data_IF_803486018782
#
_entry.id   IF_803486018782
#
_cell.length_a   1.000
_cell.length_b   1.000
_cell.length_c   1.000
_cell.angle_alpha   90.00
_cell.angle_beta   90.00
_cell.angle_gamma   90.00
#
_symmetry.space_group_name_H-M   'P 1'
#
loop_
_entity.id
_entity.type
_entity.pdbx_description
1 polymer ?
#
# COMPACT_ATOMS: atom_id res chain seq x y z
N UNK A 1 -40.11 -27.15 2.00
CA UNK A 1 -38.89 -27.41 1.39
C UNK A 1 -38.84 -26.27 2.10
N UNK A 2 -37.80 -26.22 3.41
CA UNK A 2 -37.32 -24.76 3.87
C UNK A 2 -35.99 -24.21 2.46
N UNK A 3 -36.18 -23.20 2.57
CA UNK A 3 -35.28 -22.65 1.63
C UNK A 3 -33.66 -22.58 2.21
N UNK A 4 -33.49 -23.63 2.38
CA UNK A 4 -31.94 -23.54 3.11
C UNK A 4 -30.78 -22.61 2.88
N UNK A 5 -30.95 -22.84 0.71
CA UNK A 5 -29.95 -21.58 0.48
C UNK A 5 -30.16 -19.98 1.21
N UNK A 6 -31.46 -19.61 1.05
CA UNK A 6 -31.88 -18.30 2.37
C UNK A 6 -31.09 -18.50 3.74
N UNK A 7 -31.66 -19.34 4.23
CA UNK A 7 -30.84 -19.67 5.66
C UNK A 7 -29.40 -19.71 5.69
N UNK A 8 -28.94 -20.39 4.91
CA UNK A 8 -27.15 -20.67 4.49
C UNK A 8 -26.50 -19.06 4.21
N UNK A 9 -27.22 -18.42 3.65
CA UNK A 9 -26.75 -16.88 2.91
C UNK A 9 -26.58 -16.16 4.36
N UNK A 10 -28.27 -16.17 5.02
CA UNK A 10 -27.96 -15.14 6.12
C UNK A 10 -27.14 -15.12 7.09
N UNK A 11 -26.42 -16.86 7.72
CA UNK A 11 -25.67 -17.46 8.39
C UNK A 11 -24.11 -17.25 8.09
N UNK A 12 -23.58 -17.12 6.71
CA UNK A 12 -22.73 -16.23 5.96
C UNK A 12 -22.31 -15.23 6.25
N UNK A 13 -23.53 -14.34 6.10
CA UNK A 13 -23.56 -13.09 5.88
C UNK A 13 -23.34 -12.27 7.72
N UNK A 14 -24.18 -12.85 8.34
CA UNK A 14 -24.02 -12.52 9.78
C UNK A 14 -22.71 -13.08 10.48
N UNK A 15 -21.99 -13.96 10.11
CA UNK A 15 -21.02 -14.68 10.65
C UNK A 15 -19.80 -13.79 9.67
N UNK A 16 -19.71 -13.25 8.54
CA UNK A 16 -19.19 -12.34 7.80
C UNK A 16 -18.99 -10.87 9.06
N UNK A 17 -20.22 -10.01 8.90
CA UNK A 17 -20.59 -9.05 9.62
C UNK A 17 -19.97 -9.17 11.16
N UNK A 18 -20.19 -10.03 11.96
CA UNK A 18 -19.75 -10.40 12.73
C UNK A 18 -17.87 -10.77 13.06
N UNK A 19 -17.42 -10.77 12.15
CA UNK A 19 -15.92 -11.23 11.94
C UNK A 19 -14.97 -9.45 11.49
N UNK A 20 -15.64 -9.06 11.33
CA UNK A 20 -15.66 -7.11 10.48
C UNK A 20 -15.31 -6.64 11.89
N UNK A 21 -16.46 -6.84 13.04
CA UNK A 21 -16.18 -6.09 14.19
C UNK A 21 -15.11 -6.69 15.16
N UNK A 22 -14.27 -7.73 14.87
CA UNK A 22 -13.37 -7.90 15.53
C UNK A 22 -13.57 -8.54 16.34
N UNK A 23 -13.12 -9.79 17.18
CA UNK A 23 -12.57 -10.24 18.56
C UNK A 23 -11.33 -9.81 19.06
N UNK A 24 -11.09 -8.71 19.71
CA UNK A 24 -9.46 -8.49 20.19
C UNK A 24 -9.12 -9.27 21.42
N UNK A 25 -10.35 -9.52 22.27
CA UNK A 25 -9.62 -10.55 23.38
C UNK A 25 -9.06 -11.83 22.74
N UNK A 26 -9.61 -12.53 21.95
CA UNK A 26 -9.28 -13.89 21.05
C UNK A 26 -7.55 -13.58 20.66
N UNK A 27 -7.69 -12.28 20.21
CA UNK A 27 -6.81 -12.10 19.21
C UNK A 27 -5.43 -11.73 19.64
N UNK A 28 -5.89 -11.03 20.64
CA UNK A 28 -4.67 -10.70 21.58
C UNK A 28 -3.85 -11.81 22.47
N UNK A 29 -4.97 -12.81 22.99
CA UNK A 29 -4.19 -13.86 23.39
C UNK A 29 -3.63 -15.03 21.94
N UNK A 30 -4.19 -14.98 20.87
CA UNK A 30 -3.48 -15.68 19.59
C UNK A 30 -1.79 -14.90 19.80
N UNK A 31 -1.74 -13.72 19.61
CA UNK A 31 -0.52 -12.40 19.45
C UNK A 31 0.58 -12.72 20.60
N UNK A 32 0.10 -13.01 21.77
CA UNK A 32 1.27 -13.64 22.69
C UNK A 32 1.76 -15.14 22.72
N UNK A 33 0.72 -15.56 22.32
CA UNK A 33 1.35 -16.99 21.32
C UNK A 33 1.96 -17.40 20.85
N UNK A 34 2.50 -16.51 19.87
CA UNK A 34 3.09 -16.66 18.48
C UNK A 34 4.45 -16.27 18.72
N UNK A 35 4.91 -17.59 18.96
CA UNK A 35 6.56 -17.72 19.05
C UNK A 35 7.63 -17.48 17.62
N UNK A 36 8.10 -16.77 17.89
CA UNK A 36 8.97 -16.08 16.63
C UNK A 36 10.16 -17.23 16.10
N UNK A 37 10.39 -17.58 15.05
CA UNK A 37 11.42 -18.76 14.71
C UNK A 37 13.19 -18.02 15.08
N UNK A 38 14.08 -18.30 15.32
CA UNK A 38 15.56 -18.06 15.58
C UNK A 38 15.93 -17.68 14.34
N UNK A 39 16.60 -16.43 13.85
CA UNK A 39 17.16 -15.40 13.42
C UNK A 39 18.26 -16.31 12.05
N UNK A 40 18.12 -15.93 10.76
CA UNK A 40 18.76 -16.22 9.47
C UNK A 40 19.12 -15.58 8.85
N UNK A 41 20.63 -15.21 8.35
CA UNK A 41 21.16 -14.33 7.77
C UNK A 41 20.27 -13.72 6.81
N UNK A 42 20.05 -12.44 6.31
CA UNK A 42 19.19 -11.82 5.61
C UNK A 42 19.69 -10.75 4.51
N UNK A 43 19.40 -10.45 2.86
CA UNK A 43 20.38 -9.28 2.88
C UNK A 43 19.50 -7.62 2.65
N UNK A 44 18.15 -8.09 2.69
CA UNK A 44 17.20 -7.22 2.48
C UNK A 44 17.24 -5.53 3.12
N UNK A 45 16.71 -4.46 2.26
CA UNK A 45 16.65 -3.47 2.13
C UNK A 45 16.03 -3.38 3.28
N UNK A 46 16.14 -2.33 4.47
CA UNK A 46 15.12 -2.07 5.71
C UNK A 46 14.22 -0.73 4.99
N UNK A 47 14.25 0.03 4.13
CA UNK A 47 13.24 1.16 3.98
C UNK A 47 12.01 0.58 3.33
N UNK A 48 11.70 0.09 2.65
CA UNK A 48 10.69 -0.08 2.00
C UNK A 48 9.57 -1.46 2.60
N UNK A 49 10.42 -2.06 3.93
CA UNK A 49 9.60 -3.49 4.18
C UNK A 49 9.08 -2.07 5.95
N UNK A 50 7.95 -2.63 6.32
CA UNK A 50 7.14 -1.63 7.18
C UNK A 50 7.65 -2.35 8.83
N UNK A 51 8.21 -3.43 8.64
CA UNK A 51 8.59 -4.09 9.97
C UNK A 51 10.14 -3.72 10.23
N UNK A 52 10.87 -3.55 9.09
CA UNK A 52 12.43 -3.09 9.07
C UNK A 52 12.62 -1.62 9.33
N UNK A 53 11.52 -1.05 8.53
CA UNK A 53 11.68 0.59 8.31
C UNK A 53 11.14 0.36 10.25
N UNK A 54 9.95 -0.02 10.90
CA UNK A 54 9.84 0.62 12.37
C UNK A 54 10.95 0.04 12.99
N UNK A 55 11.89 -1.67 13.27
CA UNK A 55 12.98 -1.79 13.92
C UNK A 55 13.95 -0.80 13.84
N UNK A 56 14.37 -0.35 12.68
CA UNK A 56 15.36 1.06 12.20
C UNK A 56 14.94 1.86 13.26
N UNK A 57 13.83 2.66 13.07
CA UNK A 57 12.94 3.94 13.49
C UNK A 57 13.09 3.55 15.10
N UNK A 58 13.11 2.68 15.79
CA UNK A 58 13.59 1.96 17.29
C UNK A 58 14.72 2.15 17.69
N UNK A 59 15.78 1.70 16.72
CA UNK A 59 17.22 1.53 16.92
C UNK A 59 17.43 3.25 16.93
N UNK A 60 17.43 3.34 15.75
CA UNK A 60 17.84 5.31 16.12
C UNK A 60 17.18 6.20 17.01
N UNK A 61 15.71 5.92 17.06
CA UNK A 61 15.32 6.75 18.69
C UNK A 61 16.12 5.95 20.04
N UNK A 62 16.83 4.95 20.00
CA UNK A 62 17.67 4.32 21.45
C UNK A 62 18.73 4.90 21.45
N UNK A 63 19.10 5.97 20.40
CA UNK A 63 20.32 6.31 19.96
C UNK A 63 20.38 7.52 19.74
N UNK A 64 20.58 8.63 21.08
CA UNK A 64 20.61 10.34 20.65
C UNK A 64 21.63 11.04 19.55
N UNK A 65 22.44 10.61 19.20
CA UNK A 65 22.94 10.60 17.81
C UNK A 65 22.76 10.32 16.74
N UNK A 66 21.57 9.42 16.36
CA UNK A 66 21.28 8.99 15.33
C UNK A 66 19.68 9.33 15.17
N UNK A 67 18.76 10.01 16.62
CA UNK A 67 17.86 10.15 16.44
C UNK A 67 17.38 11.58 15.82
N UNK A 68 18.47 12.76 15.70
CA UNK A 68 18.34 13.86 14.55
C UNK A 68 18.18 13.79 13.26
N UNK A 69 18.60 12.48 12.70
CA UNK A 69 18.67 12.70 11.55
C UNK A 69 17.17 11.80 11.14
N UNK A 70 16.77 10.80 11.93
CA UNK A 70 15.05 10.32 11.81
C UNK A 70 14.17 10.96 11.88
N UNK A 71 14.26 12.27 13.00
CA UNK A 71 13.58 13.59 13.21
C UNK A 71 13.73 14.40 12.04
N UNK A 72 14.12 14.37 11.62
CA UNK A 72 14.72 15.63 10.26
C UNK A 72 13.95 14.79 9.31
N UNK A 73 13.73 13.55 8.83
CA UNK A 73 13.27 13.08 8.08
C UNK A 73 11.55 12.97 7.71
N UNK A 74 11.00 12.98 9.28
CA UNK A 74 9.87 12.96 9.61
C UNK A 74 9.15 14.19 9.42
N UNK A 75 9.64 15.53 10.06
CA UNK A 75 9.46 16.60 10.11
C UNK A 75 9.35 16.68 8.70
N UNK A 76 10.65 16.85 7.57
CA UNK A 76 10.62 17.10 6.47
C UNK A 76 9.94 16.64 5.64
N UNK A 77 9.39 15.34 6.14
CA UNK A 77 7.64 14.84 4.99
C UNK A 77 6.70 15.33 5.82
N UNK A 78 6.38 15.21 7.05
CA UNK A 78 5.12 16.26 7.22
C UNK A 78 5.30 17.68 6.59
N UNK A 79 6.10 18.44 6.57
CA UNK A 79 6.22 19.59 5.67
C UNK A 79 5.44 19.68 4.70
N UNK A 80 6.34 18.75 4.10
CA UNK A 80 5.36 18.31 2.52
C UNK A 80 4.19 18.15 2.23
N UNK A 81 3.67 17.35 3.32
CA UNK A 81 2.50 17.29 3.46
C UNK A 81 1.15 18.23 3.96
N UNK A 82 1.95 19.34 4.63
CA UNK A 82 1.34 20.35 5.00
C UNK A 82 0.53 21.42 4.15
N UNK A 83 -0.08 22.27 4.67
CA UNK A 83 -0.96 23.66 3.60
C UNK A 83 -1.08 23.98 4.25
N UNK A 84 -0.78 25.53 3.77
CA UNK A 84 -1.68 26.82 4.84
C UNK A 84 -0.52 27.35 5.26
N UNK A 85 -0.98 27.76 6.95
CA UNK A 85 -0.63 27.80 7.81
C UNK A 85 0.32 26.85 8.35
N UNK A 86 -0.21 25.96 8.34
CA UNK A 86 0.59 24.45 8.87
C UNK A 86 1.95 24.07 8.61
N UNK A 87 2.14 24.70 7.07
CA UNK A 87 3.22 24.09 6.19
C UNK A 87 3.97 25.67 6.44
N UNK A 88 4.02 26.59 6.93
CA UNK A 88 4.73 28.04 7.35
C UNK A 88 5.07 27.18 8.55
N UNK A 89 4.58 27.04 9.17
CA UNK A 89 4.85 26.77 10.92
C UNK A 89 5.83 25.35 10.27
N UNK A 90 5.69 24.37 9.93
CA UNK A 90 6.28 23.18 10.34
C UNK A 90 7.94 23.83 9.06
N UNK A 91 7.88 24.90 8.52
CA UNK A 91 8.71 25.66 7.56
C UNK A 91 9.56 26.27 8.63
N UNK A 92 9.21 26.93 9.22
CA UNK A 92 9.74 27.84 10.56
C UNK A 92 10.60 26.91 11.79
N UNK A 93 9.97 25.97 11.47
CA UNK A 93 10.50 25.16 12.90
C UNK A 93 11.39 24.22 12.21
N UNK A 94 11.37 23.81 10.83
CA UNK A 94 12.73 23.01 10.41
C UNK A 94 13.70 23.92 10.63
N UNK A 95 13.62 24.97 9.93
CA UNK A 95 14.98 26.14 9.94
C UNK A 95 15.45 26.34 11.36
N UNK A 96 14.71 26.38 12.38
CA UNK A 96 15.33 26.93 13.39
C UNK A 96 15.87 25.57 14.15
N UNK A 97 15.48 24.29 14.06
CA UNK A 97 16.05 23.37 14.33
C UNK A 97 17.16 22.58 13.81
N UNK A 98 16.77 22.79 12.43
CA UNK A 98 18.14 21.95 12.14
C UNK A 98 18.99 22.48 10.93
N UNK A 99 18.94 23.69 11.03
CA UNK A 99 19.88 24.98 10.17
C UNK A 99 20.58 25.45 10.53
N UNK A 100 20.50 26.00 11.97
CA UNK A 100 21.06 26.95 12.52
C UNK A 100 22.47 25.87 13.59
N UNK A 101 23.42 26.59 13.48
CA UNK A 101 24.79 25.91 14.10
C UNK A 101 24.53 25.76 15.85
N UNK A 102 23.76 26.70 16.28
CA UNK A 102 23.78 26.91 17.54
C UNK A 102 22.70 26.04 18.47
N UNK A 103 21.82 25.55 17.50
CA UNK A 103 20.50 24.48 17.74
C UNK A 103 21.33 23.05 18.70
N UNK A 104 20.52 22.80 19.19
CA UNK A 104 20.96 21.56 19.58
C UNK A 104 20.88 19.96 18.76
N UNK A 105 19.43 19.94 17.83
CA UNK A 105 19.47 19.48 16.70
C UNK A 105 19.92 19.66 15.28
N UNK A 106 20.96 20.78 15.21
CA UNK A 106 21.65 21.14 13.89
C UNK A 106 22.14 19.57 13.56
N UNK A 107 22.18 19.48 12.32
CA UNK A 107 22.83 18.28 11.40
C UNK A 107 24.14 17.99 11.16
N UNK A 108 24.78 18.23 12.35
CA UNK A 108 26.27 18.35 12.42
C UNK A 108 27.09 16.51 11.70
N UNK A 109 26.07 15.45 11.75
CA UNK A 109 26.52 14.79 10.74
C UNK A 109 26.56 15.00 9.30
N UNK A 110 26.10 15.84 8.58
CA UNK A 110 25.82 16.06 7.44
C UNK A 110 27.68 17.02 7.23
N UNK A 111 28.26 16.70 5.85
CA UNK A 111 29.59 16.85 5.52
C UNK A 111 29.29 17.00 3.91
N UNK A 112 30.53 18.10 3.52
CA UNK A 112 30.58 18.58 2.21
C UNK A 112 29.26 19.78 2.03
N UNK A 113 28.97 19.31 0.26
CA UNK A 113 28.08 20.24 0.12
C UNK A 113 26.42 20.32 0.53
N UNK A 114 26.36 19.47 1.66
CA UNK A 114 25.12 19.20 2.13
C UNK A 114 24.78 20.26 3.12
N UNK A 115 26.48 20.03 4.02
CA UNK A 115 26.24 20.65 4.90
C UNK A 115 26.29 22.16 4.52
N UNK A 116 27.09 22.91 3.40
CA UNK A 116 27.01 23.81 3.24
C UNK A 116 26.07 24.65 3.29
N UNK A 117 24.90 24.02 2.15
CA UNK A 117 23.85 24.25 1.44
C UNK A 117 22.73 24.30 2.74
N UNK A 118 22.97 23.34 3.70
CA UNK A 118 22.16 23.57 4.58
C UNK A 118 22.03 24.74 5.43
N UNK A 119 23.46 25.01 5.88
CA UNK A 119 23.68 26.97 6.57
C UNK A 119 23.17 27.54 6.12
N UNK A 120 23.27 27.63 4.52
CA UNK A 120 22.93 29.21 3.62
C UNK A 120 21.75 29.14 3.22
N UNK A 121 20.82 27.95 3.98
CA UNK A 121 19.47 27.86 3.00
C UNK A 121 18.51 29.10 3.29
N UNK A 122 17.69 29.52 2.55
CA UNK A 122 16.88 30.92 1.92
C UNK A 122 15.83 30.31 1.93
N UNK A 123 14.32 31.35 2.12
CA UNK A 123 13.16 31.08 1.75
C UNK A 123 12.74 30.85 0.49
N UNK A 124 13.53 31.35 -0.16
CA UNK A 124 13.54 31.06 -1.44
C UNK A 124 14.41 29.44 -2.76
N UNK A 125 15.39 28.90 -1.51
CA UNK A 125 15.41 27.69 -2.01
C UNK A 125 15.40 26.42 -0.85
N UNK A 126 14.56 26.68 -0.10
CA UNK A 126 14.77 26.14 1.09
C UNK A 126 13.94 24.35 0.63
N UNK A 127 12.86 23.99 -0.29
CA UNK A 127 12.35 22.89 -0.97
C UNK A 127 13.41 22.07 -1.70
N UNK A 128 14.29 23.34 -2.54
CA UNK A 128 15.41 22.65 -3.33
C UNK A 128 16.40 21.97 -2.64
N UNK A 129 16.78 22.91 -1.63
CA UNK A 129 17.54 22.32 -0.51
C UNK A 129 17.41 21.30 0.71
N UNK A 130 16.28 21.28 1.22
CA UNK A 130 16.06 20.46 1.94
C UNK A 130 15.23 18.68 1.38
N UNK A 131 14.52 19.05 0.20
CA UNK A 131 14.76 17.73 -0.06
C UNK A 131 15.53 16.84 -1.52
N UNK A 132 16.55 18.33 -1.56
CA UNK A 132 17.70 17.73 -2.36
C UNK A 132 18.84 17.09 -1.75
N UNK A 133 19.73 17.60 -1.65
CA UNK A 133 21.21 17.49 -0.89
C UNK A 133 21.12 17.12 0.20
N UNK A 134 20.14 17.73 1.14
CA UNK A 134 20.26 17.59 2.79
C UNK A 134 19.39 16.46 3.13
N UNK A 135 18.09 16.21 2.62
CA UNK A 135 17.54 14.49 2.64
C UNK A 135 18.49 13.64 2.09
N UNK A 136 19.11 13.79 1.05
CA UNK A 136 20.27 13.10 0.66
C UNK A 136 21.18 12.24 1.37
N UNK A 137 21.84 13.45 1.79
CA UNK A 137 23.01 13.76 2.85
C UNK A 137 22.55 13.06 3.95
N UNK A 138 21.26 13.05 4.60
CA UNK A 138 21.08 12.28 5.97
C UNK A 138 20.90 10.81 5.65
N UNK A 139 19.57 10.62 4.35
CA UNK A 139 19.84 9.33 3.87
C UNK A 139 21.27 8.74 3.53
N UNK A 140 22.40 9.15 3.11
CA UNK A 140 23.26 8.31 3.14
C UNK A 140 24.20 8.22 4.57
N UNK A 141 23.93 9.48 5.37
CA UNK A 141 24.37 9.29 6.55
C UNK A 141 23.88 7.88 7.43
N UNK A 142 22.35 7.68 7.31
CA UNK A 142 21.86 6.67 7.97
C UNK A 142 21.80 5.23 7.29
N UNK A 143 22.79 5.35 5.73
CA UNK A 143 22.79 3.76 5.24
C UNK A 143 24.54 3.77 5.89
N UNK A 144 24.69 4.47 5.92
CA UNK A 144 26.25 4.50 6.46
C UNK A 144 26.50 3.58 8.11
N UNK A 145 27.12 4.14 9.06
CA UNK A 145 27.58 3.79 10.22
C UNK A 145 26.32 3.38 11.08
N UNK A 146 25.14 4.23 10.96
CA UNK A 146 24.21 3.76 12.06
C UNK A 146 23.70 3.03 11.32
N UNK A 147 23.57 2.24 9.81
CA UNK A 147 22.61 0.81 9.33
C UNK A 147 23.95 -0.12 10.01
N UNK A 148 24.63 -0.07 9.62
CA UNK A 148 25.80 -1.07 10.13
C UNK A 148 25.75 -1.55 11.55
N UNK A 149 25.83 -0.34 12.35
CA UNK A 149 25.43 -0.76 13.75
C UNK A 149 23.93 -1.80 14.05
N UNK A 150 22.93 -0.69 13.55
CA UNK A 150 21.65 -1.55 13.39
C UNK A 150 21.83 -3.06 13.20
N UNK A 151 22.00 -3.32 11.94
CA UNK A 151 22.71 -4.67 11.72
C UNK A 151 23.47 -5.52 12.59
N UNK A 152 24.19 -4.98 13.11
CA UNK A 152 24.68 -5.37 14.40
C UNK A 152 24.31 -5.42 15.86
N UNK A 153 23.34 -5.28 16.23
CA UNK A 153 21.87 -4.88 17.31
C UNK A 153 20.99 -5.74 17.12
N UNK A 154 20.34 -6.14 18.70
CA UNK A 154 19.38 -7.28 18.79
C UNK A 154 17.63 -6.51 18.41
N UNK A 155 18.17 -4.99 17.39
CA UNK A 155 16.56 -4.92 17.00
C UNK A 155 16.18 -5.42 15.44
N UNK A 156 18.20 -5.82 15.07
CA UNK A 156 17.78 -6.85 13.48
C UNK A 156 17.90 -7.74 13.45
N UNK A 157 18.00 -8.31 14.98
CA UNK A 157 17.68 -9.86 14.92
C UNK A 157 16.32 -10.21 14.95
N UNK A 158 15.64 -9.24 15.51
CA UNK A 158 14.03 -8.91 15.92
C UNK A 158 13.59 -9.07 14.49
N UNK A 159 13.89 -8.09 13.26
CA UNK A 159 13.69 -8.37 12.20
C UNK A 159 13.37 -9.35 11.44
N UNK A 160 14.98 -9.65 11.55
CA UNK A 160 15.43 -11.55 10.95
C UNK A 160 14.35 -12.67 11.49
N UNK A 161 13.78 -12.62 12.75
CA UNK A 161 12.55 -13.59 13.24
C UNK A 161 11.15 -12.77 12.45
N UNK A 162 11.27 -12.25 11.92
CA UNK A 162 9.77 -11.85 11.63
C UNK A 162 9.77 -12.08 10.52
N UNK A 163 11.06 -11.88 9.40
CA UNK A 163 11.41 -12.65 8.10
C UNK A 163 11.27 -13.73 7.73
N UNK A 164 11.64 -14.73 8.95
CA UNK A 164 11.26 -16.18 9.05
C UNK A 164 9.90 -16.16 9.36
N UNK A 165 9.39 -15.60 9.61
CA UNK A 165 8.12 -15.72 10.28
C UNK A 165 7.09 -15.17 8.47
N UNK A 166 7.86 -14.29 8.14
CA UNK A 166 7.30 -14.17 6.86
C UNK A 166 7.15 -14.96 5.71
N UNK A 167 8.27 -16.02 5.87
CA UNK A 167 8.79 -17.10 5.13
C UNK A 167 7.88 -18.35 4.73
N UNK A 168 7.01 -18.84 6.09
CA UNK A 168 6.38 -20.04 6.61
C UNK A 168 5.58 -20.12 5.21
N UNK A 169 5.30 -21.78 5.27
CA UNK A 169 4.51 -21.96 3.88
C UNK A 169 2.98 -21.40 3.99
N UNK A 170 2.49 -21.18 3.33
CA UNK A 170 1.06 -20.57 3.25
C UNK A 170 0.02 -21.17 2.64
N UNK A 171 -0.94 -21.90 3.69
CA UNK A 171 -2.03 -22.67 2.83
C UNK A 171 -3.15 -22.60 3.04
N UNK A 172 -4.51 -23.04 2.64
CA UNK A 172 -5.97 -22.68 2.78
C UNK A 172 -6.03 -22.76 4.62
N UNK A 173 -5.18 -23.51 5.52
CA UNK A 173 -5.53 -23.62 6.68
C UNK A 173 -5.14 -22.02 7.45
N UNK A 174 -4.56 -21.19 6.92
CA UNK A 174 -4.18 -20.01 7.23
C UNK A 174 -5.75 -19.23 7.53
N UNK A 175 -6.86 -19.65 6.67
CA UNK A 175 -7.61 -18.74 6.07
C UNK A 175 -9.00 -19.57 6.90
N UNK A 176 -10.14 -18.70 7.71
CA UNK A 176 -11.74 -18.83 7.83
C UNK A 176 -12.10 -18.33 6.52
N UNK A 177 -12.84 -19.07 5.34
CA UNK A 177 -13.77 -18.55 4.78
C UNK A 177 -14.81 -18.54 4.99
N UNK A 178 -15.42 -17.37 4.59
CA UNK A 178 -16.64 -16.75 4.36
C UNK A 178 -17.70 -16.49 3.50
N UNK A 179 -18.69 -15.76 3.36
CA UNK A 179 -18.93 -15.37 2.01
C UNK A 179 -18.82 -15.56 0.79
N UNK A 180 -18.94 -15.53 -0.63
CA UNK A 180 -18.61 -15.29 -1.78
C UNK A 180 -19.34 -13.74 -2.12
N UNK A 181 -18.12 -13.15 -2.50
CA UNK A 181 -18.46 -11.77 -3.11
C UNK A 181 -18.92 -11.58 -4.53
N UNK A 182 -18.26 -12.56 -5.28
CA UNK A 182 -18.55 -12.57 -6.89
C UNK A 182 -17.98 -13.79 -7.59
N UNK A 183 -18.44 -13.73 -8.54
CA UNK A 183 -18.29 -15.38 -9.37
C UNK A 183 -17.07 -14.35 -10.75
N UNK A 184 -16.53 -14.95 -10.94
CA UNK A 184 -15.79 -14.72 -12.30
C UNK A 184 -15.76 -15.80 -13.73
N UNK A 185 -15.27 -15.59 -15.00
CA UNK A 185 -14.85 -16.43 -15.53
C UNK A 185 -14.16 -17.78 -15.52
N UNK A 186 -12.74 -17.91 -14.46
CA UNK A 186 -12.44 -19.09 -13.74
C UNK A 186 -12.64 -19.20 -12.93
N UNK A 187 -12.98 -18.55 -11.55
CA UNK A 187 -13.34 -18.94 -10.29
C UNK A 187 -14.41 -18.25 -9.76
N UNK A 188 -14.02 -17.86 -8.64
CA UNK A 188 -14.99 -16.85 -7.29
C UNK A 188 -13.98 -16.55 -6.62
N UNK A 189 -14.73 -15.26 -6.05
CA UNK A 189 -14.06 -14.70 -4.73
C UNK A 189 -14.81 -14.57 -3.56
N UNK A 190 -13.99 -14.68 -2.67
CA UNK A 190 -15.22 -14.80 -0.98
C UNK A 190 -14.11 -13.97 -0.07
N UNK A 191 -14.63 -13.85 1.08
CA UNK A 191 -14.34 -12.92 1.89
C UNK A 191 -13.40 -14.44 2.72
N UNK A 192 -12.14 -13.51 3.53
CA UNK A 192 -11.81 -14.70 4.12
C UNK A 192 -10.74 -13.59 5.20
N UNK A 193 -10.80 -14.26 6.28
CA UNK A 193 -9.77 -13.59 7.42
C UNK A 193 -8.88 -14.81 8.20
N UNK A 194 -7.55 -14.26 7.76
CA UNK A 194 -5.90 -14.75 8.48
C UNK A 194 -6.31 -14.94 9.99
N UNK A 195 -6.64 -16.34 10.30
CA UNK A 195 -6.59 -16.90 11.64
C UNK A 195 -5.85 -16.23 13.06
N UNK A 196 -4.84 -15.98 12.69
CA UNK A 196 -3.78 -15.35 14.05
C UNK A 196 -3.69 -13.95 14.12
N UNK A 197 -4.61 -12.68 12.75
CA UNK A 197 -4.39 -11.84 13.08
C UNK A 197 -5.64 -10.98 12.67
N UNK A 198 -6.59 -11.78 12.44
CA UNK A 198 -7.87 -11.23 12.38
C UNK A 198 -8.02 -10.35 11.28
N UNK A 199 -6.94 -10.06 10.43
CA UNK A 199 -7.53 -9.07 9.22
C UNK A 199 -8.11 -9.87 8.18
N UNK A 200 -9.05 -9.14 8.02
CA UNK A 200 -10.44 -9.69 6.86
C UNK A 200 -9.35 -9.46 4.93
N UNK A 201 -9.82 -9.86 4.56
CA UNK A 201 -9.52 -10.32 2.82
C UNK A 201 -10.19 -10.81 2.07
N UNK A 202 -9.75 -10.07 0.58
CA UNK A 202 -10.81 -11.53 -0.36
C UNK A 202 -9.72 -12.30 -1.11
N UNK A 203 -10.34 -13.66 -1.40
CA UNK A 203 -9.59 -14.40 -1.74
C UNK A 203 -9.96 -14.88 -3.41
N UNK A 204 -9.53 -14.92 -4.59
CA UNK A 204 -9.73 -14.97 -5.45
C UNK A 204 -9.07 -16.33 -6.01
N UNK A 205 -10.58 -17.17 -5.95
CA UNK A 205 -9.57 -18.56 -6.02
C UNK A 205 -10.00 -19.01 -7.34
N UNK A 206 -9.21 -19.38 -8.22
CA UNK A 206 -9.10 -20.04 -9.38
C UNK A 206 -8.88 -21.38 -9.64
N UNK A 207 -9.88 -21.88 -10.52
CA UNK A 207 -10.07 -23.57 -10.48
C UNK A 207 -9.20 -23.88 -11.79
N UNK A 208 -8.77 -25.25 -11.32
CA UNK A 208 -7.14 -25.72 -12.16
C UNK A 208 -7.87 -26.20 -13.08
N UNK A 209 -8.82 -26.93 -12.99
CA UNK A 209 -9.29 -27.60 -14.31
C UNK A 209 -9.46 -26.52 -15.52
N UNK A 210 -10.57 -25.50 -15.05
CA UNK A 210 -11.40 -24.41 -15.85
C UNK A 210 -9.70 -23.36 -16.21
N UNK A 211 -9.26 -23.35 -15.21
CA UNK A 211 -7.79 -22.61 -15.91
C UNK A 211 -7.44 -23.28 -17.67
N UNK A 212 -6.97 -24.50 -17.26
CA UNK A 212 -6.50 -25.40 -18.36
C UNK A 212 -7.62 -25.69 -19.07
N UNK A 213 -9.02 -25.69 -19.32
CA UNK A 213 -9.92 -25.95 -20.32
C UNK A 213 -9.79 -24.51 -21.17
N UNK A 214 -9.65 -23.82 -20.61
CA UNK A 214 -9.51 -22.09 -21.37
C UNK A 214 -8.27 -21.08 -21.55
N UNK A 215 -7.29 -22.33 -21.32
CA UNK A 215 -5.76 -21.52 -21.76
C UNK A 215 -5.46 -20.52 -20.74
N UNK A 216 -6.01 -20.32 -19.75
CA UNK A 216 -5.86 -19.38 -18.34
C UNK A 216 -4.38 -18.93 -17.88
N UNK A 217 -4.00 -20.37 -17.87
CA UNK A 217 -2.44 -19.99 -16.77
C UNK A 217 -1.49 -19.18 -17.06
N UNK A 218 -1.32 -18.51 -18.45
CA UNK A 218 -0.35 -17.31 -18.56
C UNK A 218 -1.05 -16.44 -18.17
N UNK A 219 -2.17 -15.90 -18.01
CA UNK A 219 -2.88 -14.65 -17.47
C UNK A 219 -3.16 -15.23 -15.62
N UNK A 220 -3.26 -16.23 -15.12
CA UNK A 220 -3.21 -16.11 -13.87
C UNK A 220 -2.00 -16.31 -13.10
N UNK A 221 -0.86 -16.57 -13.86
CA UNK A 221 0.23 -16.18 -13.76
C UNK A 221 0.49 -14.98 -13.58
N UNK A 222 0.60 -14.05 -14.48
CA UNK A 222 0.58 -12.74 -15.00
C UNK A 222 0.24 -11.93 -13.79
N UNK A 223 -1.08 -11.96 -13.61
CA UNK A 223 -1.98 -11.65 -12.63
C UNK A 223 -1.03 -11.50 -11.55
N UNK A 224 -0.37 -12.91 -10.46
CA UNK A 224 0.13 -12.49 -9.92
C UNK A 224 0.89 -12.10 -9.72
N UNK A 225 2.47 -12.30 -10.68
CA UNK A 225 3.34 -11.16 -10.82
C UNK A 225 3.11 -9.97 -11.05
N UNK A 226 1.92 -9.41 -11.62
CA UNK A 226 1.92 -7.84 -11.33
C UNK A 226 1.33 -7.02 -9.72
N UNK A 227 0.81 -8.04 -9.14
CA UNK A 227 -0.06 -7.79 -8.12
C UNK A 227 1.31 -8.15 -6.87
N UNK A 228 2.35 -9.02 -7.40
CA UNK A 228 3.66 -9.05 -6.35
C UNK A 228 4.44 -7.62 -6.68
N UNK A 229 4.27 -6.84 -7.37
CA UNK A 229 5.15 -5.98 -7.55
C UNK A 229 4.34 -4.67 -7.27
N UNK A 230 3.25 -4.53 -7.46
CA UNK A 230 2.12 -3.33 -7.30
C UNK A 230 2.04 -2.95 -5.77
N UNK A 231 2.44 -1.89 -5.38
CA UNK A 231 2.12 -1.75 -4.10
C UNK A 231 1.34 -0.17 -3.75
N UNK A 232 0.36 0.15 -4.27
CA UNK A 232 -0.59 1.03 -4.26
C UNK A 232 -1.87 1.72 -3.34
N UNK A 233 -2.01 2.55 -2.60
CA UNK A 233 -3.35 2.49 -2.25
C UNK A 233 -4.58 2.89 -3.04
N UNK A 234 -4.75 2.95 -4.54
CA UNK A 234 -5.32 2.86 -5.07
C UNK A 234 -5.35 1.46 -6.19
N UNK A 235 -4.75 1.02 -6.20
CA UNK A 235 -4.80 -1.12 -6.62
C UNK A 235 -4.98 -1.95 -5.53
N UNK A 236 -5.82 -2.54 -5.81
CA UNK A 236 -5.73 -3.98 -4.80
C UNK A 236 -4.53 -4.77 -4.63
N UNK A 237 -3.73 -4.69 -3.39
CA UNK A 237 -2.69 -5.43 -2.88
C UNK A 237 -3.10 -6.62 -2.76
N UNK A 238 -1.83 -7.46 -3.54
CA UNK A 238 -1.39 -9.05 -2.77
C UNK A 238 -0.93 -9.28 -1.79
N UNK A 239 -1.63 -10.05 -0.21
CA UNK A 239 -1.32 -9.87 0.83
C UNK A 239 -0.38 -11.45 0.69
N UNK A 240 -1.31 -12.55 0.24
CA UNK A 240 -0.94 -13.80 -0.17
C UNK A 240 -1.27 -14.73 -1.52
N UNK A 241 -0.65 -15.51 -1.73
CA UNK A 241 -0.80 -16.74 -3.00
C UNK A 241 -0.69 -17.72 -2.20
N UNK A 242 -1.19 -19.05 -2.91
CA UNK A 242 -1.16 -20.42 -2.41
C UNK A 242 -1.83 -21.15 -3.23
N UNK A 243 -1.88 -22.65 -3.34
CA UNK A 243 -2.32 -23.52 -4.18
C UNK A 243 -3.31 -24.06 -2.86
N UNK A 244 -4.07 -25.07 -3.50
CA UNK A 244 -4.55 -25.89 -2.87
C UNK A 244 -4.88 -27.37 -3.90
N UNK A 245 -5.19 -28.44 -3.46
CA UNK A 245 -5.63 -29.50 -4.90
C UNK A 245 -6.20 -28.87 -5.94
N UNK A 246 -7.19 -27.98 -6.05
CA UNK A 246 -8.17 -27.70 -6.66
C UNK A 246 -8.19 -26.02 -7.29
N UNK A 247 -7.70 -25.09 -6.59
CA UNK A 247 -7.51 -24.00 -6.72
C UNK A 247 -6.06 -23.22 -6.84
N UNK A 248 -6.13 -22.07 -7.34
CA UNK A 248 -5.05 -21.21 -7.17
C UNK A 248 -5.23 -20.14 -6.47
N UNK A 249 -4.90 -19.77 -5.39
CA UNK A 249 -5.23 -18.70 -4.65
C UNK A 249 -4.55 -17.35 -4.63
N UNK A 250 -5.38 -16.16 -5.11
CA UNK A 250 -4.83 -14.96 -4.60
C UNK A 250 -5.83 -14.21 -3.52
N UNK A 251 -5.18 -13.79 -1.90
CA UNK A 251 -5.89 -12.96 -1.28
C UNK A 251 -5.08 -12.00 -1.10
N UNK A 252 -6.12 -10.90 -1.75
CA UNK A 252 -5.81 -9.54 -1.91
C UNK A 252 -6.97 -8.80 -0.63
N UNK A 253 -6.67 -7.18 -1.17
CA UNK A 253 -7.33 -6.14 -0.56
C UNK A 253 -8.81 -6.32 -0.61
N UNK A 254 -9.22 -6.74 0.72
CA UNK A 254 -10.89 -6.56 0.52
C UNK A 254 -11.78 -5.29 0.72
N UNK A 255 -12.63 -5.16 -0.56
CA UNK A 255 -13.38 -4.01 -0.88
C UNK A 255 -14.12 -4.43 -0.92
N UNK A 256 -15.34 -3.49 0.10
CA UNK A 256 -16.55 -3.74 0.66
C UNK A 256 -17.50 -3.23 0.31
N UNK A 257 -17.11 -1.81 -0.22
CA UNK A 257 -18.36 -1.21 -0.83
C UNK A 257 -18.82 -1.40 -2.16
N UNK A 258 -18.43 -2.90 -3.04
CA UNK A 258 -19.04 -3.40 -3.93
C UNK A 258 -18.16 -2.73 -5.28
N UNK A 259 -18.41 -2.56 -6.91
CA UNK A 259 -18.06 -2.37 -7.72
C UNK A 259 -18.61 -0.83 -8.00
N UNK A 260 -17.86 -0.07 -8.61
CA UNK A 260 -18.18 1.30 -9.68
C UNK A 260 -19.87 1.18 -10.02
N UNK A 261 -19.73 0.00 -10.87
CA UNK A 261 -20.65 -0.28 -11.87
C UNK A 261 -22.58 -0.34 -10.64
N UNK A 262 -22.25 -1.41 -10.10
CA UNK A 262 -23.24 -0.97 -9.25
C UNK A 262 -23.97 0.09 -8.27
N UNK A 263 -22.86 1.40 -8.07
CA UNK A 263 -22.93 2.25 -7.16
C UNK A 263 -23.64 3.28 -8.87
N UNK A 264 -22.91 3.32 -9.88
CA UNK A 264 -23.98 4.00 -11.35
C UNK A 264 -25.38 3.58 -11.50
N UNK A 265 -25.29 2.20 -11.59
CA UNK A 265 -26.92 1.83 -11.74
C UNK A 265 -28.03 1.36 -11.30
N UNK A 266 -27.27 1.08 -9.42
CA UNK A 266 -28.32 0.28 -8.70
C UNK A 266 -28.37 1.39 -7.72
N UNK A 267 -27.37 2.10 -7.31
CA UNK A 267 -27.53 2.65 -6.24
C UNK A 267 -28.16 4.52 -6.55
N UNK A 268 -28.06 4.72 -7.77
CA UNK A 268 -28.99 6.16 -7.87
C UNK A 268 -28.33 7.47 -7.64
N UNK A 269 -28.81 9.02 -8.52
CA UNK A 269 -28.67 10.03 -7.53
C UNK A 269 -30.06 10.21 -7.78
N UNK A 270 -30.11 10.17 -6.01
CA UNK A 270 -31.87 10.42 -5.85
C UNK A 270 -32.44 11.80 -4.98
N UNK A 271 -32.41 12.70 -6.26
CA UNK A 271 -32.45 14.65 -5.73
C UNK A 271 -33.99 14.47 -5.89
N UNK A 272 -35.05 13.39 -6.41
CA UNK A 272 -36.21 13.78 -6.35
C UNK A 272 -36.56 12.52 -8.11
N UNK A 273 -36.17 11.91 -8.31
CA UNK A 273 -36.70 10.82 -9.30
C UNK A 273 -35.81 11.20 -10.52
N UNK A 274 -35.44 9.67 -10.68
CA UNK A 274 -34.71 8.87 -12.21
C UNK A 274 -33.96 9.88 -13.19
N UNK A 275 -32.19 9.49 -12.47
CA UNK A 275 -31.35 9.36 -13.36
C UNK A 275 -30.33 8.14 -12.92
N UNK A 276 -30.14 7.78 -13.55
CA UNK A 276 -28.81 6.69 -13.19
C UNK A 276 -27.51 7.36 -13.74
N UNK A 277 -26.91 6.99 -12.26
CA UNK A 277 -25.26 7.89 -12.14
C UNK A 277 -24.95 8.06 -11.04
N UNK A 278 -23.73 9.09 -10.86
CA UNK A 278 -23.28 9.66 -9.24
C UNK A 278 -23.21 10.87 -9.62
N UNK A 279 -23.17 11.60 -8.28
CA UNK A 279 -22.85 12.78 -8.15
C UNK A 279 -21.74 13.72 -9.01
N UNK A 280 -21.57 14.45 -9.53
CA UNK A 280 -20.20 15.18 -10.12
C UNK A 280 -18.96 15.28 -9.03
N UNK A 281 -19.43 15.61 -7.52
CA UNK A 281 -18.12 15.73 -6.80
C UNK A 281 -17.66 14.26 -6.49
N UNK A 282 -18.39 12.87 -6.64
CA UNK A 282 -18.21 11.96 -6.53
C UNK A 282 -17.11 11.41 -7.72
N UNK A 283 -17.36 11.81 -8.76
CA UNK A 283 -17.43 11.51 -10.36
C UNK A 283 -16.12 11.69 -10.30
N UNK A 284 -15.52 13.41 -9.84
CA UNK A 284 -14.32 13.96 -9.58
C UNK A 284 -13.32 13.22 -8.93
N UNK A 285 -14.30 12.75 -7.70
CA UNK A 285 -13.14 12.24 -6.45
C UNK A 285 -12.60 10.37 -7.21
N UNK A 286 -13.43 10.04 -7.62
CA UNK A 286 -13.21 8.88 -7.67
C UNK A 286 -12.32 9.01 -9.42
N UNK A 287 -12.63 9.65 -10.50
CA UNK A 287 -11.20 9.60 -11.58
C UNK A 287 -9.81 10.12 -10.78
N UNK A 288 -10.15 11.09 -9.77
CA UNK A 288 -8.65 11.62 -8.95
C UNK A 288 -8.09 10.08 -8.85
N UNK A 289 -8.66 9.19 -8.05
CA UNK A 289 -8.13 8.24 -7.26
C UNK A 289 -7.99 6.72 -8.43
N UNK A 290 -8.57 7.28 -9.46
CA UNK A 290 -8.53 6.00 -10.31
C UNK A 290 -6.90 6.52 -11.30
N UNK A 291 -6.86 7.84 -11.55
CA UNK A 291 -5.67 8.65 -12.36
C UNK A 291 -4.54 8.48 -11.25
N UNK A 292 -4.34 8.32 -10.23
CA UNK A 292 -3.53 7.76 -9.03
C UNK A 292 -3.03 6.46 -9.19
N UNK A 293 -4.18 5.54 -9.25
CA UNK A 293 -4.14 3.82 -9.67
C UNK A 293 -3.12 3.87 -10.64
N UNK A 294 -3.17 4.54 -12.38
CA UNK A 294 -3.34 4.58 -13.79
C UNK A 294 -1.67 4.75 -13.50
N UNK A 295 -1.44 6.35 -13.18
CA UNK A 295 0.05 6.71 -13.01
C UNK A 295 0.99 5.32 -11.94
N UNK A 296 0.56 4.90 -11.63
CA UNK A 296 1.80 4.01 -10.20
C UNK A 296 1.48 3.09 -11.31
N UNK A 297 0.36 2.09 -12.48
CA UNK A 297 0.70 1.20 -12.83
C UNK A 297 1.86 1.68 -14.30
N UNK A 298 1.67 2.92 -14.33
CA UNK A 298 2.79 3.21 -15.68
C UNK A 298 3.98 3.84 -15.18
N UNK A 299 4.40 4.07 -14.02
CA UNK A 299 5.55 4.45 -13.46
C UNK A 299 6.39 3.07 -13.45
N UNK A 300 5.48 1.88 -13.26
CA UNK A 300 6.08 0.60 -13.64
C UNK A 300 6.54 0.26 -14.94
N UNK A 301 5.80 1.10 -15.97
CA UNK A 301 5.79 0.41 -17.44
C UNK A 301 4.82 -0.58 -17.38
N UNK A 302 3.75 -0.92 -16.54
CA UNK A 302 2.89 -1.44 -16.73
C UNK A 302 1.30 -0.63 -17.19
N UNK A 303 0.81 -1.51 -18.53
CA UNK A 303 -0.74 -0.70 -19.17
C UNK A 303 -1.58 -1.86 -18.43
N UNK A 304 -2.39 -1.32 -18.23
CA UNK A 304 -3.76 -1.68 -17.26
C UNK A 304 -4.37 -2.52 -17.95
N UNK A 305 -4.93 -1.98 -19.38
CA UNK A 305 -6.00 -2.71 -20.49
C UNK A 305 -7.33 -3.13 -20.14
N UNK A 306 -7.75 -3.37 -18.98
CA UNK A 306 -9.24 -3.72 -18.35
C UNK A 306 -9.92 -2.28 -17.64
N UNK A 307 -9.63 -1.22 -18.22
CA UNK A 307 -10.70 -0.09 -17.48
C UNK A 307 -12.09 -0.35 -17.92
N UNK A 308 -12.93 -0.36 -16.55
CA UNK A 308 -14.17 -0.52 -16.62
C UNK A 308 -14.71 -0.56 -14.87
N UNK A 309 -16.31 -0.26 -14.99
CA UNK A 309 -16.72 0.19 -13.87
C UNK A 309 -16.72 -1.14 -12.85
N UNK A 310 -16.73 -2.15 -13.48
CA UNK A 310 -16.59 -3.56 -12.37
C UNK A 310 -15.69 -3.65 -12.01
N UNK A 311 -14.69 -3.09 -12.32
CA UNK A 311 -13.53 -3.23 -11.74
C UNK A 311 -12.73 -2.06 -11.07
N UNK A 312 -13.23 -0.92 -11.00
CA UNK A 312 -13.67 -0.34 -9.81
C UNK A 312 -13.92 -0.41 -8.42
N UNK A 313 -13.20 -0.42 -7.35
CA UNK A 313 -14.28 -1.55 -6.24
C UNK A 313 -13.96 -0.16 -5.28
N UNK A 314 -14.71 -0.50 -4.37
CA UNK A 314 -15.00 0.62 -3.26
C UNK A 314 -15.01 -0.28 -2.30
N UNK A 315 -14.07 0.58 -1.14
CA UNK A 315 -13.33 0.05 0.70
C UNK A 315 -15.05 0.93 1.38
N UNK A 316 -14.66 0.16 2.47
CA UNK A 316 -15.74 1.04 3.36
C UNK A 316 -16.06 2.59 3.75
N UNK A 317 -14.78 2.63 3.76
CA UNK A 317 -14.18 4.12 3.63
C UNK A 317 -14.65 5.48 2.46
N UNK A 318 -15.27 4.13 1.61
CA UNK A 318 -15.56 4.85 -0.28
C UNK A 318 -14.74 5.34 -0.94
N UNK A 319 -13.54 4.65 -0.67
CA UNK A 319 -11.70 5.39 -1.71
C UNK A 319 -11.86 3.96 -2.60
N UNK A 320 -11.88 4.60 -3.99
CA UNK A 320 -11.55 3.25 -4.87
C UNK A 320 -10.27 2.56 -4.84
N UNK A 321 -10.00 1.29 -5.21
CA UNK A 321 -9.32 0.78 -6.45
C UNK A 321 -9.34 -0.16 -7.46
N UNK A 322 -8.44 0.44 -8.01
CA UNK A 322 -8.28 -0.96 -9.42
C UNK A 322 -7.94 -2.47 -8.85
N UNK A 323 -8.82 -3.37 -9.77
CA UNK A 323 -9.29 -4.74 -9.32
C UNK A 323 -8.73 -4.95 -10.70
N UNK A 324 -8.46 -6.93 -10.59
CA UNK A 324 -8.10 -7.82 -12.02
C UNK A 324 -7.62 -7.07 -13.20
N UNK A 325 -5.83 -7.61 -12.58
CA UNK A 325 -4.87 -7.15 -13.26
C UNK A 325 -4.86 -8.36 -14.33
N UNK A 326 -5.78 -9.17 -14.72
CA UNK A 326 -5.73 -10.18 -15.66
C UNK A 326 -5.64 -9.57 -17.21
N UNK A 327 -5.64 -8.78 -17.41
CA UNK A 327 -5.58 -8.08 -18.60
C UNK A 327 -3.89 -6.89 -18.94
N UNK A 328 -3.79 -7.32 -17.76
CA UNK A 328 -2.25 -6.16 -17.77
C UNK A 328 -0.99 -6.76 -18.38
N UNK A 329 -0.57 -5.62 -19.11
CA UNK A 329 0.76 -6.36 -19.25
C UNK A 329 2.14 -5.23 -19.14
N UNK A 330 3.39 -6.11 -18.51
CA UNK A 330 4.61 -5.46 -18.31
C UNK A 330 5.15 -4.57 -19.91
N UNK A 331 5.72 -3.22 -20.36
CA UNK A 331 6.23 -2.76 -21.53
C UNK A 331 8.17 -3.10 -21.37
N UNK A 332 8.13 -3.78 -22.30
CA UNK A 332 9.63 -4.36 -22.38
C UNK A 332 10.40 -2.81 -22.49
N UNK A 333 11.72 -3.21 -22.09
CA UNK A 333 12.60 -1.67 -21.97
C UNK A 333 12.95 -1.81 -23.38
N UNK A 334 13.27 -0.18 -23.73
CA UNK A 334 13.15 0.20 -25.38
C UNK A 334 12.13 0.36 -26.07
N UNK A 335 10.82 -0.30 -25.40
CA UNK A 335 9.59 -0.54 -26.53
C UNK A 335 9.52 1.54 -25.72
N UNK A 336 8.17 1.91 -26.64
CA UNK A 336 7.53 3.11 -25.57
C UNK A 336 7.17 3.25 -24.61
N UNK A 337 8.11 3.98 -23.98
CA UNK A 337 7.84 3.82 -22.90
C UNK A 337 6.79 4.74 -22.74
N UNK A 338 5.81 4.43 -21.27
CA UNK A 338 4.84 4.89 -21.06
C UNK A 338 4.86 6.52 -20.67
N UNK A 339 5.62 7.49 -21.57
CA UNK A 339 6.33 9.11 -21.07
C UNK A 339 4.28 9.79 -21.12
N UNK A 340 4.04 10.01 -19.86
CA UNK A 340 3.24 11.24 -19.87
C UNK A 340 3.90 11.75 -20.38
N UNK A 341 3.24 13.00 -21.90
CA UNK A 341 3.40 13.89 -21.87
C UNK A 341 2.42 15.04 -21.12
N UNK A 342 3.10 15.41 -19.86
CA UNK A 342 2.60 16.84 -18.99
C UNK A 342 2.58 17.61 -20.42
N UNK A 343 1.08 17.65 -20.53
CA UNK A 343 1.45 19.49 -21.31
C UNK A 343 1.79 19.91 -20.21
N UNK A 344 2.84 20.73 -19.90
CA UNK A 344 3.37 21.85 -19.40
C UNK A 344 2.56 23.14 -20.69
N UNK A 345 1.20 23.24 -20.74
CA UNK A 345 0.68 24.05 -21.24
C UNK A 345 0.29 24.92 -20.15
N UNK A 346 1.26 26.35 -20.08
CA UNK A 346 1.44 27.82 -19.65
C UNK A 346 -0.41 27.75 -20.48
N UNK A 347 -1.53 27.58 -19.88
CA UNK A 347 -2.98 28.49 -20.61
C UNK A 347 -2.34 29.96 -20.88
N UNK A 348 -2.26 30.36 -21.94
CA UNK A 348 -2.18 31.83 -21.98
C UNK A 348 -3.50 32.07 -22.05
N UNK A 349 -4.02 32.63 -20.27
CA UNK A 349 -5.14 33.53 -20.56
C UNK A 349 -4.83 35.10 -21.21
N UNK A 350 -5.68 34.56 -22.48
CA UNK A 350 -5.74 35.72 -23.24
C UNK A 350 -7.44 36.10 -23.57
N UNK A 351 -8.00 36.92 -23.54
CA UNK A 351 -9.28 37.94 -22.94
C UNK A 351 -10.26 37.52 -22.69
#
# INVERSE_FOLDING_TARGET
MCDMAGLDNLVANTAYLKAQGGDDKEMKKRRRSLSLPKPEQCAHICERQPIGKKFFRDFLASKPEYKVAADFLDDLYDWDLAEGAAKNKAYQDIVKKYTKADSKTFLSFLTGDALEKCKSVTDSNFSDVMKGPVQEGTREFLKGKPFSEYQASPFFDKFLQWKEYEKQPISDKYFYEFRTLGKGGFGEVCAVQVKNTGQMYACKKLDKKRLKKKGGEKMALLEKKILEKVNSLFLVNLAYAYDSKTHLCLVMTLMNGGDLKYHIYNLGYDGKGVDKGIEMKRVVYYTAQITCGILHLHEMDIIYRDMKPENVLLDSQGQCRLSDLGLAIEVAPGKTSIRWLVLEHTWPLNS
#
